data_IF_687576113820
#
_entry.id   IF_687576113820
#
_cell.length_a   1.000
_cell.length_b   1.000
_cell.length_c   1.000
_cell.angle_alpha   90.00
_cell.angle_beta   90.00
_cell.angle_gamma   90.00
#
_symmetry.space_group_name_H-M   'P 1'
#
loop_
_entity.id
_entity.type
_entity.pdbx_description
1 polymer ?
#
# COMPACT_ATOMS: atom_id res chain seq x y z
N UNK A 1 9.10 -10.35 16.05
CA UNK A 1 7.93 -8.83 15.50
C UNK A 1 6.87 -9.69 15.08
N UNK A 2 5.55 -9.32 16.17
CA UNK A 2 4.43 -9.75 15.86
C UNK A 2 3.80 -8.67 14.60
N UNK A 3 3.17 -9.10 13.47
CA UNK A 3 2.53 -7.54 12.63
C UNK A 3 1.16 -8.04 12.77
N UNK A 4 -0.15 -9.22 12.65
CA UNK A 4 -1.10 -9.27 12.83
C UNK A 4 -1.32 -10.25 13.86
N UNK A 5 -2.33 -10.46 14.67
CA UNK A 5 -2.72 -11.88 15.27
C UNK A 5 -3.89 -11.39 16.13
N UNK A 6 -3.72 -12.65 16.87
CA UNK A 6 -4.36 -12.94 18.40
C UNK A 6 -3.45 -14.03 19.19
N UNK A 7 -2.53 -14.04 18.80
CA UNK A 7 -1.53 -15.22 19.81
C UNK A 7 -0.58 -13.95 20.33
N UNK A 8 -1.06 -14.58 21.97
CA UNK A 8 0.64 -14.64 22.57
C UNK A 8 1.51 -15.50 21.93
N UNK A 9 2.92 -14.44 21.62
CA UNK A 9 4.17 -14.61 20.76
C UNK A 9 5.11 -15.71 21.58
N UNK A 10 5.18 -15.66 22.82
CA UNK A 10 6.28 -15.74 23.80
C UNK A 10 6.37 -17.52 23.82
N UNK A 11 5.10 -18.18 22.98
CA UNK A 11 5.11 -19.61 21.95
C UNK A 11 4.94 -19.82 21.25
N UNK A 12 5.75 -20.82 20.13
CA UNK A 12 4.69 -21.44 18.99
C UNK A 12 3.78 -22.33 19.34
N UNK A 13 3.77 -22.71 20.39
CA UNK A 13 2.65 -24.12 20.84
C UNK A 13 1.42 -22.84 21.21
N UNK A 14 1.29 -21.67 21.91
CA UNK A 14 0.06 -20.92 22.49
C UNK A 14 -0.81 -20.95 21.34
N UNK A 15 -2.15 -20.52 21.88
CA UNK A 15 -3.49 -20.82 20.88
C UNK A 15 -3.29 -19.41 20.07
N UNK A 16 -3.93 -19.04 18.90
CA UNK A 16 -3.76 -18.72 17.61
C UNK A 16 -3.13 -18.54 16.54
N UNK A 17 -3.11 -17.30 15.78
CA UNK A 17 -2.64 -17.15 14.57
C UNK A 17 -1.58 -15.70 14.56
N UNK A 18 -0.91 -15.86 14.17
CA UNK A 18 0.50 -14.41 14.07
C UNK A 18 1.05 -14.30 12.79
N UNK A 19 0.88 -13.16 12.07
CA UNK A 19 1.72 -12.69 11.15
C UNK A 19 3.46 -12.14 11.84
N UNK A 20 4.17 -12.54 11.18
CA UNK A 20 5.53 -12.20 12.03
C UNK A 20 6.73 -12.24 11.18
N UNK A 21 7.81 -11.70 11.69
CA UNK A 21 9.35 -12.11 10.60
C UNK A 21 9.49 -13.33 11.29
N UNK A 22 10.76 -14.24 10.59
CA UNK A 22 11.52 -14.94 11.20
C UNK A 22 12.23 -14.54 12.34
N UNK A 23 12.28 -15.87 13.04
CA UNK A 23 13.06 -15.61 14.86
C UNK A 23 14.05 -16.30 14.61
N UNK A 24 15.63 -15.49 14.97
CA UNK A 24 15.50 -14.26 15.88
C UNK A 24 15.55 -13.59 14.93
N UNK A 25 15.95 -13.51 13.45
CA UNK A 25 16.24 -12.14 12.75
C UNK A 25 16.02 -13.00 11.07
N UNK A 26 15.24 -13.76 11.20
CA UNK A 26 15.57 -14.01 9.25
C UNK A 26 14.99 -13.42 8.51
N UNK A 27 15.13 -13.09 6.96
CA UNK A 27 14.92 -12.11 6.07
C UNK A 27 13.39 -12.49 5.26
N UNK A 28 12.87 -13.71 5.92
CA UNK A 28 11.25 -14.41 5.19
C UNK A 28 10.00 -13.60 6.44
N UNK A 29 9.26 -13.14 5.85
CA UNK A 29 8.20 -12.75 6.87
C UNK A 29 7.49 -14.46 7.10
N UNK A 30 6.51 -14.56 7.87
CA UNK A 30 6.02 -15.77 8.10
C UNK A 30 4.48 -16.03 9.16
N UNK A 31 3.90 -17.09 8.83
CA UNK A 31 2.93 -16.83 9.70
C UNK A 31 2.98 -18.48 10.36
N UNK A 32 2.65 -17.82 11.79
CA UNK A 32 2.58 -19.21 12.72
C UNK A 32 1.06 -19.42 13.39
N UNK A 33 0.86 -20.41 13.49
CA UNK A 33 -0.50 -20.97 14.05
C UNK A 33 -0.03 -22.29 15.19
N UNK A 34 -1.14 -22.06 16.32
CA UNK A 34 -1.29 -23.12 17.65
C UNK A 34 -2.57 -23.14 18.02
N UNK A 35 -2.53 -24.54 18.79
CA UNK A 35 -3.76 -24.58 19.49
C UNK A 35 -3.46 -25.09 20.98
N UNK A 36 -2.72 -24.73 21.28
CA UNK A 36 -1.39 -25.09 22.78
C UNK A 36 -1.49 -25.95 23.12
N UNK A 37 -1.62 -27.53 22.22
CA UNK A 37 -0.81 -28.80 22.20
C UNK A 37 -0.06 -28.84 20.68
N UNK A 38 -0.41 -28.36 19.35
CA UNK A 38 0.27 -28.24 17.87
C UNK A 38 0.11 -26.93 17.55
N UNK A 39 1.58 -26.97 16.42
CA UNK A 39 1.35 -25.94 15.78
C UNK A 39 1.98 -25.62 14.43
N UNK A 40 2.05 -25.16 13.51
CA UNK A 40 2.44 -24.90 12.13
C UNK A 40 2.79 -23.54 11.95
N UNK A 41 4.15 -23.86 10.92
CA UNK A 41 4.95 -22.38 10.54
C UNK A 41 4.87 -22.67 9.17
N UNK A 42 4.59 -21.09 8.41
CA UNK A 42 5.13 -21.28 7.29
C UNK A 42 5.70 -20.15 6.96
N UNK A 43 7.11 -20.00 6.19
CA UNK A 43 7.72 -19.14 5.93
C UNK A 43 7.09 -18.41 4.45
N UNK A 44 6.80 -17.16 3.90
CA UNK A 44 6.60 -16.31 2.80
C UNK A 44 7.92 -16.40 2.13
N UNK A 45 8.01 -15.22 1.36
CA UNK A 45 9.16 -14.67 0.65
C UNK A 45 10.34 -14.02 1.53
N UNK A 46 11.26 -14.01 1.43
CA UNK A 46 12.24 -13.03 1.93
C UNK A 46 12.26 -11.29 1.41
N UNK A 47 12.91 -10.86 1.81
CA UNK A 47 13.12 -9.32 1.15
C UNK A 47 12.05 -8.47 1.61
N UNK A 48 10.66 -8.63 2.20
CA UNK A 48 9.93 -7.38 2.55
C UNK A 48 10.06 -6.80 3.86
N UNK A 49 11.56 -6.49 4.13
CA UNK A 49 12.21 -5.34 4.56
C UNK A 49 12.85 -4.75 4.14
N UNK A 50 12.31 -4.34 2.89
CA UNK A 50 13.19 -3.41 1.87
C UNK A 50 12.55 -2.01 1.91
N UNK A 51 11.74 -1.76 3.36
CA UNK A 51 11.12 -0.38 3.02
C UNK A 51 9.82 0.23 1.86
N UNK A 52 9.68 -0.99 1.07
CA UNK A 52 8.85 -0.65 -0.06
C UNK A 52 7.48 -1.75 0.96
N UNK A 53 6.30 -1.21 0.05
CA UNK A 53 4.98 -1.53 0.91
C UNK A 53 4.60 -3.16 0.16
N UNK A 54 4.41 -3.84 0.80
CA UNK A 54 4.04 -5.87 0.27
C UNK A 54 2.84 -5.89 1.14
N UNK A 55 1.92 -6.67 -0.21
CA UNK A 55 0.84 -7.44 0.69
C UNK A 55 1.28 -8.93 1.16
N UNK A 56 1.00 -9.05 2.23
CA UNK A 56 0.94 -10.23 3.09
C UNK A 56 -0.21 -10.97 2.91
N UNK A 57 -0.40 -12.25 2.22
CA UNK A 57 -1.76 -12.88 2.24
C UNK A 57 -1.44 -14.30 3.08
N UNK A 58 -2.58 -15.14 3.87
CA UNK A 58 -2.49 -16.47 4.05
C UNK A 58 -3.92 -16.46 4.22
N UNK A 59 -3.99 -17.53 3.54
CA UNK A 59 -5.46 -18.44 3.60
C UNK A 59 -5.22 -20.04 4.61
N UNK A 60 -6.29 -19.94 4.90
CA UNK A 60 -6.72 -21.48 5.92
C UNK A 60 -7.40 -21.94 5.86
N UNK A 61 -7.32 -22.99 4.79
CA UNK A 61 -8.27 -23.74 4.74
C UNK A 61 -7.87 -25.31 6.12
N UNK A 62 -9.34 -25.59 6.86
CA UNK A 62 -8.86 -25.96 8.47
C UNK A 62 -8.51 -27.56 8.12
N UNK A 63 -9.21 -27.71 7.11
CA UNK A 63 -9.10 -29.26 6.68
C UNK A 63 -8.02 -30.25 5.72
N UNK A 64 -7.51 -28.83 5.81
CA UNK A 64 -5.84 -28.56 4.67
C UNK A 64 -4.98 -28.34 5.15
N UNK A 65 -4.50 -27.13 4.33
CA UNK A 65 -2.95 -26.27 4.53
C UNK A 65 -3.68 -24.80 4.57
N UNK A 66 -3.09 -24.05 5.25
CA UNK A 66 -2.31 -22.84 5.49
C UNK A 66 -1.45 -22.71 4.00
N UNK A 67 -1.85 -21.63 2.96
CA UNK A 67 -0.65 -20.82 2.50
C UNK A 67 -0.80 -19.82 1.91
N UNK A 68 0.85 -18.99 2.03
CA UNK A 68 1.10 -18.01 2.17
C UNK A 68 1.33 -17.12 0.45
N UNK A 69 1.32 -15.83 0.89
CA UNK A 69 1.16 -15.04 -0.81
C UNK A 69 1.93 -13.70 -0.38
N UNK A 70 2.91 -13.59 -0.81
CA UNK A 70 3.76 -12.33 -0.88
C UNK A 70 3.48 -11.56 -2.63
N UNK A 71 2.43 -10.17 -1.96
CA UNK A 71 2.57 -9.77 -3.60
C UNK A 71 1.35 -10.34 -4.05
N UNK A 72 0.81 -11.21 -3.76
CA UNK A 72 -0.76 -11.88 -4.41
C UNK A 72 0.25 -13.07 -5.40
N UNK A 73 1.58 -13.48 -5.10
CA UNK A 73 2.36 -14.53 -5.76
C UNK A 73 2.49 -15.33 -4.50
N UNK A 74 1.77 -17.03 -4.89
CA UNK A 74 2.14 -18.27 -4.13
C UNK A 74 3.85 -18.09 -3.24
N UNK A 75 3.86 -18.59 -2.46
CA UNK A 75 5.29 -18.25 -1.37
C UNK A 75 5.54 -19.42 -1.29
N UNK A 76 4.58 -20.01 0.00
CA UNK A 76 4.51 -21.70 0.83
C UNK A 76 3.09 -22.10 0.99
N UNK A 77 3.43 -23.37 1.73
CA UNK A 77 2.09 -24.19 1.93
C UNK A 77 2.50 -24.75 3.30
N UNK A 78 1.68 -25.01 4.08
CA UNK A 78 2.09 -26.12 5.23
C UNK A 78 0.95 -26.53 5.76
N UNK A 79 0.56 -28.02 6.28
CA UNK A 79 -0.25 -28.46 6.54
C UNK A 79 -0.79 -28.29 7.98
N UNK A 80 -2.05 -27.84 8.33
CA UNK A 80 -2.90 -27.31 9.23
C UNK A 80 -3.85 -28.22 9.77
N UNK A 81 -4.29 -29.34 9.14
CA UNK A 81 -5.35 -30.30 9.21
C UNK A 81 -5.45 -30.68 10.73
N UNK A 82 -4.24 -31.04 11.36
CA UNK A 82 -3.75 -31.43 12.65
C UNK A 82 -3.42 -30.46 13.82
N UNK A 83 -4.55 -28.84 13.36
CA UNK A 83 -3.78 -27.80 14.57
C UNK A 83 -5.88 -27.77 14.63
N UNK A 84 -5.90 -27.46 16.27
CA UNK A 84 -6.93 -27.48 16.62
C UNK A 84 -7.72 -25.74 16.56
N UNK A 85 -8.49 -25.70 17.67
CA UNK A 85 -9.18 -24.47 17.60
C UNK A 85 -8.08 -23.38 18.07
N UNK A 86 -8.17 -22.15 17.09
CA UNK A 86 -7.58 -20.73 17.25
C UNK A 86 -7.97 -19.81 17.65
N UNK A 87 -9.03 -20.00 18.41
CA UNK A 87 -10.03 -18.72 19.05
C UNK A 87 -9.58 -18.67 20.68
N UNK A 88 -8.98 -17.62 20.99
CA UNK A 88 -8.24 -17.43 22.03
C UNK A 88 -9.49 -16.22 23.06
N UNK A 89 -10.16 -15.99 22.81
CA UNK A 89 -11.62 -15.37 23.13
C UNK A 89 -11.01 -13.61 23.05
N UNK A 90 -10.03 -13.60 22.54
CA UNK A 90 -9.41 -11.98 22.87
C UNK A 90 -9.49 -11.44 21.21
N UNK A 91 -9.19 -10.14 21.02
CA UNK A 91 -9.85 -9.39 20.06
C UNK A 91 -8.18 -9.71 19.54
N UNK A 92 -7.73 -9.16 18.02
CA UNK A 92 -6.69 -9.05 17.14
C UNK A 92 -5.77 -7.69 17.21
N UNK A 93 -5.10 -8.14 17.26
CA UNK A 93 -3.64 -7.22 17.55
C UNK A 93 -2.88 -6.37 16.37
N UNK A 94 -2.44 -5.20 16.17
CA UNK A 94 -1.77 -5.03 14.92
C UNK A 94 -0.45 -4.36 15.03
N UNK A 95 0.45 -4.51 14.74
CA UNK A 95 1.75 -4.24 15.34
C UNK A 95 2.31 -4.67 16.56
N UNK A 96 1.71 -5.86 17.41
CA UNK A 96 2.24 -6.12 18.57
C UNK A 96 1.75 -7.63 18.58
N UNK A 97 1.88 -8.43 19.43
CA UNK A 97 0.99 -9.84 20.22
C UNK A 97 0.07 -9.15 20.97
N UNK A 98 -0.69 -10.11 21.94
CA UNK A 98 -1.64 -9.64 22.54
C UNK A 98 -1.66 -8.95 24.35
N UNK A 99 -0.10 -9.48 24.65
CA UNK A 99 0.42 -8.66 25.53
C UNK A 99 0.89 -7.89 24.97
N UNK A 100 1.12 -7.18 24.07
CA UNK A 100 1.69 -6.07 23.77
C UNK A 100 3.35 -6.01 23.29
N UNK A 101 3.49 -6.97 22.97
CA UNK A 101 5.07 -7.60 22.86
C UNK A 101 5.71 -8.08 21.36
N UNK A 102 6.45 -7.83 21.28
CA UNK A 102 7.30 -8.23 19.97
C UNK A 102 6.94 -7.44 19.14
N UNK A 103 6.94 -6.01 19.45
CA UNK A 103 6.26 -5.04 18.79
C UNK A 103 7.32 -4.92 17.01
N UNK A 104 6.01 -4.80 16.31
CA UNK A 104 6.34 -4.17 15.07
C UNK A 104 6.81 -3.02 14.81
N UNK A 105 7.85 -2.25 14.47
CA UNK A 105 8.65 -1.56 13.77
C UNK A 105 8.42 -0.93 12.34
N UNK A 106 7.69 -0.64 11.58
CA UNK A 106 6.50 -0.57 10.07
C UNK A 106 5.25 0.67 10.08
N UNK A 107 4.81 0.32 8.91
CA UNK A 107 3.17 1.44 9.03
C UNK A 107 2.78 -0.07 8.01
N UNK A 108 1.57 -0.35 8.48
CA UNK A 108 0.20 -1.31 8.85
C UNK A 108 -0.83 -0.64 7.98
N UNK A 109 -1.31 -1.28 6.76
CA UNK A 109 -2.67 -0.51 6.32
C UNK A 109 -3.63 -1.81 5.41
N UNK A 110 -4.65 -1.76 5.40
CA UNK A 110 -4.97 -2.66 4.01
C UNK A 110 -5.81 -4.25 4.99
N UNK A 111 -5.33 -4.03 6.22
CA UNK A 111 -6.00 -5.52 7.06
C UNK A 111 -7.09 -5.85 6.62
N UNK A 112 -7.18 -7.09 6.14
CA UNK A 112 -8.35 -7.57 5.31
C UNK A 112 -8.87 -9.15 5.73
N UNK A 113 -10.27 -9.57 6.00
CA UNK A 113 -10.23 -11.01 6.55
C UNK A 113 -11.85 -11.24 6.22
N UNK A 114 -11.54 -12.52 5.56
CA UNK A 114 -12.70 -13.09 4.94
C UNK A 114 -12.89 -14.17 5.65
N UNK A 115 -14.49 -15.02 5.47
CA UNK A 115 -14.96 -16.21 5.86
C UNK A 115 -15.02 -17.51 5.16
N UNK A 116 -13.64 -17.79 4.84
CA UNK A 116 -13.58 -18.66 4.02
C UNK A 116 -11.98 -18.91 3.17
N UNK A 117 -11.84 -19.74 2.05
CA UNK A 117 -10.57 -19.57 1.28
C UNK A 117 -10.57 -19.10 0.34
N UNK A 118 -10.32 -17.88 0.14
CA UNK A 118 -9.95 -17.44 -1.29
C UNK A 118 -8.98 -18.31 -2.18
N UNK A 119 -9.47 -18.16 -3.83
CA UNK A 119 -8.50 -18.79 -4.73
C UNK A 119 -7.49 -17.70 -5.14
N UNK A 120 -6.16 -18.94 -5.27
CA UNK A 120 -5.02 -17.73 -6.03
C UNK A 120 -5.01 -16.89 -7.17
N UNK A 121 -5.79 -17.31 -8.17
CA UNK A 121 -6.48 -16.10 -8.69
C UNK A 121 -6.87 -14.92 -8.41
N UNK A 122 -8.33 -14.86 -7.43
CA UNK A 122 -8.82 -13.70 -6.75
C UNK A 122 -7.85 -13.12 -6.18
N UNK A 123 -6.20 -13.74 -4.84
CA UNK A 123 -5.72 -13.61 -4.46
C UNK A 123 -4.76 -12.36 -5.54
N UNK A 124 -4.32 -12.99 -6.15
CA UNK A 124 -3.49 -12.62 -7.83
C UNK A 124 -4.28 -10.91 -7.77
N UNK A 125 -5.60 -11.12 -8.34
CA UNK A 125 -6.20 -10.35 -8.76
C UNK A 125 -6.55 -8.67 -7.79
N UNK A 126 -6.37 -9.17 -6.45
CA UNK A 126 -7.27 -8.31 -5.61
C UNK A 126 -5.92 -7.89 -4.41
N UNK A 127 -4.30 -8.49 -4.48
CA UNK A 127 -4.32 -8.28 -3.27
C UNK A 127 -3.43 -6.48 -3.41
N UNK A 128 -3.58 -6.15 -4.56
CA UNK A 128 -2.99 -4.80 -4.79
C UNK A 128 -4.40 -3.95 -5.09
N UNK A 129 -5.27 -4.48 -5.30
CA UNK A 129 -6.89 -3.45 -5.70
C UNK A 129 -7.60 -3.14 -4.24
N UNK A 130 -8.31 -2.22 -4.39
CA UNK A 130 -9.55 -1.36 -3.74
C UNK A 130 -10.48 -2.85 -3.25
N UNK A 131 -10.69 -2.76 -2.43
CA UNK A 131 -12.05 -3.98 -2.32
C UNK A 131 -12.88 -3.38 -2.49
N UNK A 132 -13.65 -3.42 -3.20
CA UNK A 132 -15.57 -3.00 -3.69
C UNK A 132 -16.68 -4.07 -3.80
N UNK A 133 -17.82 -3.83 -3.75
CA UNK A 133 -18.92 -4.81 -4.06
C UNK A 133 -18.40 -5.64 -5.34
N UNK A 134 -17.26 -5.44 -6.19
CA UNK A 134 -16.86 -6.12 -7.79
C UNK A 134 -16.17 -7.53 -7.13
N UNK A 135 -15.49 -7.76 -5.74
CA UNK A 135 -15.03 -8.46 -5.57
C UNK A 135 -15.74 -9.90 -5.30
N UNK A 136 -14.75 -10.71 -6.04
CA UNK A 136 -15.98 -12.04 -6.15
C UNK A 136 -16.30 -12.91 -4.37
N UNK A 137 -15.57 -12.52 -3.72
CA UNK A 137 -16.34 -13.30 -2.33
C UNK A 137 -16.51 -11.60 -0.97
N UNK A 138 -17.19 -10.98 -2.23
CA UNK A 138 -17.74 -9.28 -1.27
C UNK A 138 -18.48 -9.73 -0.13
N UNK A 139 -19.69 -11.16 -0.27
CA UNK A 139 -20.06 -11.10 1.16
C UNK A 139 -19.46 -11.99 1.97
N UNK A 140 -18.19 -12.76 1.68
CA UNK A 140 -17.48 -13.16 2.63
C UNK A 140 -16.60 -12.02 3.61
N UNK A 141 -16.41 -11.17 3.23
CA UNK A 141 -16.05 -10.30 3.66
C UNK A 141 -16.30 -10.12 5.34
N UNK A 142 -15.30 -10.13 6.51
CA UNK A 142 -15.82 -10.17 7.42
C UNK A 142 -15.40 -8.89 7.99
N UNK A 143 -14.24 -8.19 7.96
CA UNK A 143 -13.13 -7.43 8.75
C UNK A 143 -12.69 -6.61 7.38
N UNK A 144 -12.54 -5.24 7.49
CA UNK A 144 -11.51 -4.93 6.60
C UNK A 144 -11.31 -2.75 7.22
N UNK A 145 -10.01 -3.19 7.66
CA UNK A 145 -9.39 -1.92 8.64
C UNK A 145 -8.46 -1.36 7.59
N UNK A 146 -9.15 -0.31 6.76
CA UNK A 146 -8.09 0.71 6.06
C UNK A 146 -7.12 1.22 6.67
N UNK A 147 -6.86 1.53 8.05
CA UNK A 147 -5.71 2.27 8.73
C UNK A 147 -6.00 3.66 8.08
N UNK A 148 -7.02 4.26 8.13
CA UNK A 148 -7.09 5.70 7.39
C UNK A 148 -7.56 6.75 7.68
N UNK A 149 -7.40 7.04 8.82
CA UNK A 149 -8.55 7.79 9.86
C UNK A 149 -7.32 8.98 10.36
N UNK A 150 -5.95 8.85 9.62
CA UNK A 150 -5.34 10.19 9.76
C UNK A 150 -5.13 10.48 11.53
N UNK A 151 -5.92 10.89 12.03
CA UNK A 151 -6.06 11.19 13.66
C UNK A 151 -6.97 10.72 14.60
N UNK A 152 -5.94 10.83 15.46
CA UNK A 152 -7.22 10.08 17.07
C UNK A 152 -6.83 8.58 16.84
N UNK A 153 -7.68 7.84 17.44
CA UNK A 153 -7.18 6.56 18.78
C UNK A 153 -8.38 5.41 18.53
N UNK A 154 -9.27 6.00 17.68
CA UNK A 154 -10.50 5.45 17.23
C UNK A 154 -10.37 4.82 15.72
N UNK A 155 -10.22 3.21 15.69
CA UNK A 155 -9.75 2.10 14.42
C UNK A 155 -11.30 1.53 14.23
N UNK A 156 -12.11 1.87 12.75
CA UNK A 156 -13.17 1.05 12.73
C UNK A 156 -13.05 0.46 11.03
N UNK A 157 -13.68 -0.71 10.99
CA UNK A 157 -13.52 -1.79 10.20
C UNK A 157 -14.73 -1.07 9.03
N UNK A 158 -14.68 -0.96 7.92
CA UNK A 158 -15.19 -0.63 6.53
C UNK A 158 -16.57 -1.67 5.81
N UNK A 159 -16.24 -3.15 6.59
CA UNK A 159 -17.02 -4.04 6.15
C UNK A 159 -17.55 -4.16 7.14
N UNK A 160 -17.49 -3.98 8.22
CA UNK A 160 -18.77 -4.16 9.42
C UNK A 160 -18.35 -3.33 10.82
N UNK A 161 -18.90 -2.44 11.09
CA UNK A 161 -19.68 -1.15 11.85
C UNK A 161 -19.51 -2.07 13.32
N UNK A 162 -19.52 -2.92 13.36
CA UNK A 162 -19.26 -3.57 15.26
C UNK A 162 -17.87 -3.93 15.47
N UNK A 163 -16.77 -4.15 14.06
CA UNK A 163 -15.71 -4.54 14.58
C UNK A 163 -14.48 -2.94 14.75
N UNK A 164 -14.80 -2.55 15.79
CA UNK A 164 -13.89 -1.42 16.51
C UNK A 164 -12.55 -1.59 17.21
N UNK A 165 -11.85 -0.51 17.27
CA UNK A 165 -10.36 -0.68 17.64
C UNK A 165 -10.27 0.68 18.18
N UNK A 166 -8.48 0.33 19.02
CA UNK A 166 -7.97 1.51 19.97
C UNK A 166 -6.41 1.48 19.07
N UNK A 167 -6.10 2.29 18.17
CA UNK A 167 -4.83 2.28 18.40
C UNK A 167 -4.06 3.27 19.46
N UNK A 168 -3.10 2.33 20.28
CA UNK A 168 -1.74 3.02 21.48
C UNK A 168 -0.30 2.75 20.43
N UNK A 169 0.17 4.18 20.48
CA UNK A 169 1.47 4.17 20.66
C UNK A 169 1.72 4.38 19.20
N UNK A 170 0.40 4.70 18.50
CA UNK A 170 1.00 4.42 17.01
C UNK A 170 1.07 5.83 16.42
N UNK A 171 1.34 6.18 15.17
CA UNK A 171 1.60 6.93 14.20
C UNK A 171 0.96 7.34 13.22
N UNK A 172 0.13 8.17 12.93
CA UNK A 172 -0.75 8.11 11.57
C UNK A 172 0.38 9.03 10.53
N UNK A 173 1.25 8.24 9.45
CA UNK A 173 1.67 8.58 8.31
C UNK A 173 1.09 8.78 7.00
N UNK A 174 1.60 9.61 6.59
CA UNK A 174 0.67 9.44 4.94
C UNK A 174 2.33 9.35 4.19
N UNK A 175 2.78 7.98 3.39
CA UNK A 175 3.70 7.55 2.98
C UNK A 175 3.75 9.03 1.76
N UNK A 176 4.82 9.41 1.68
CA UNK A 176 5.03 10.10 0.59
C UNK A 176 4.77 9.66 -0.61
N UNK A 177 5.03 8.27 -1.29
CA UNK A 177 4.33 7.62 -2.31
C UNK A 177 2.93 7.88 -2.35
N UNK A 178 2.20 8.39 -1.32
CA UNK A 178 0.88 8.16 -1.13
C UNK A 178 0.29 9.62 -1.59
N UNK A 179 1.33 10.60 -1.51
CA UNK A 179 1.21 11.89 -1.85
C UNK A 179 0.94 12.17 -3.44
N UNK A 180 0.16 11.85 -3.65
CA UNK A 180 -0.52 11.68 -5.58
C UNK A 180 -1.00 13.24 -5.51
N UNK A 181 -0.13 14.21 -5.79
CA UNK A 181 -0.12 15.33 -6.45
C UNK A 181 -1.15 15.38 -7.63
N UNK A 182 -2.31 15.01 -8.39
CA UNK A 182 -3.04 14.96 -9.52
C UNK A 182 -2.79 16.48 -9.95
N UNK A 183 -1.79 16.33 -11.09
CA UNK A 183 -1.67 17.99 -11.49
C UNK A 183 -2.49 17.49 -12.95
N UNK A 184 -3.60 17.43 -13.17
CA UNK A 184 -4.45 17.25 -14.36
C UNK A 184 -4.20 18.39 -15.34
N UNK A 185 -3.67 19.10 -15.47
CA UNK A 185 -3.14 20.69 -16.04
C UNK A 185 -2.39 21.31 -15.14
N UNK A 186 -1.00 21.57 -15.78
CA UNK A 186 0.12 22.31 -15.30
C UNK A 186 -0.29 23.59 -14.60
N UNK A 187 0.07 23.23 -13.08
CA UNK A 187 -0.27 24.90 -12.53
C UNK A 187 0.55 25.74 -13.24
N UNK A 188 -0.05 27.05 -13.24
CA UNK A 188 0.82 28.19 -13.92
C UNK A 188 1.91 28.56 -12.59
N UNK A 189 2.72 29.50 -12.67
CA UNK A 189 3.54 30.10 -11.73
C UNK A 189 2.44 31.26 -10.55
N UNK A 190 1.63 31.76 -11.29
CA UNK A 190 0.53 32.22 -11.02
C UNK A 190 -0.64 31.89 -9.46
N UNK A 191 -0.58 30.42 -10.47
CA UNK A 191 -1.77 29.84 -9.31
C UNK A 191 -0.97 29.18 -7.70
N UNK A 192 0.05 29.44 -7.68
CA UNK A 192 0.85 28.86 -6.35
C UNK A 192 0.37 29.95 -5.26
N UNK A 193 0.38 30.94 -5.20
CA UNK A 193 -0.33 31.48 -4.43
C UNK A 193 -1.78 31.22 -3.88
N UNK A 194 -2.57 31.49 -5.20
CA UNK A 194 -3.82 30.27 -4.88
C UNK A 194 -4.15 29.38 -4.47
N UNK A 195 -3.51 28.59 -4.87
CA UNK A 195 -3.19 27.05 -4.11
C UNK A 195 -2.78 27.18 -2.55
N UNK A 196 -1.74 27.94 -2.25
CA UNK A 196 -1.67 27.86 -1.11
C UNK A 196 -2.10 28.24 -0.10
N UNK A 197 -3.22 29.36 -0.35
CA UNK A 197 -3.64 30.09 0.29
C UNK A 197 -5.42 29.45 0.58
N UNK A 198 -5.89 28.73 -0.22
CA UNK A 198 -6.76 27.90 -0.60
C UNK A 198 -6.64 26.37 0.90
N UNK A 199 -5.32 25.72 0.05
CA UNK A 199 -4.81 25.07 1.10
C UNK A 199 -5.06 25.76 2.98
N UNK A 200 -4.33 26.59 2.93
CA UNK A 200 -4.42 26.76 4.36
C UNK A 200 -5.53 27.55 4.67
N UNK A 201 -7.03 26.67 3.82
CA UNK A 201 -8.02 27.94 4.73
C UNK A 201 -8.11 29.50 4.50
N UNK A 202 -7.20 30.15 4.08
CA UNK A 202 -7.43 31.60 3.79
C UNK A 202 -8.40 31.53 2.77
N UNK A 203 -9.46 32.71 2.91
CA UNK A 203 -10.47 32.98 2.00
C UNK A 203 -9.68 34.60 1.27
N UNK A 204 -9.80 33.77 -0.34
CA UNK A 204 -9.16 34.94 -1.18
C UNK A 204 -9.97 35.98 -1.00
N UNK A 205 -9.21 37.02 -0.74
CA UNK A 205 -10.32 38.48 -1.01
C UNK A 205 -9.91 39.23 -2.47
N UNK A 206 -10.91 39.50 -3.16
CA UNK A 206 -10.65 39.59 -4.53
C UNK A 206 -10.26 40.66 -4.79
N UNK A 207 -10.22 41.73 -4.11
CA UNK A 207 -9.04 42.95 -3.88
C UNK A 207 -7.63 42.41 -4.13
N UNK A 208 -7.14 41.37 -3.70
CA UNK A 208 -5.68 41.05 -4.04
C UNK A 208 -6.16 40.94 -5.47
N UNK A 209 -6.66 40.94 -6.25
CA UNK A 209 -6.69 40.60 -7.95
C UNK A 209 -5.48 39.08 -8.14
N UNK A 210 -5.38 38.30 -7.80
CA UNK A 210 -4.90 37.03 -7.78
C UNK A 210 -5.53 36.20 -9.01
N UNK A 211 -4.65 36.12 -10.12
CA UNK A 211 -5.11 35.82 -11.24
C UNK A 211 -4.97 34.26 -11.41
N UNK A 212 -4.11 33.60 -10.27
CA UNK A 212 -4.79 32.25 -10.32
C UNK A 212 -5.29 31.53 -10.12
N UNK A 213 -5.74 30.29 -10.25
CA UNK A 213 -6.52 29.08 -10.03
C UNK A 213 -5.91 28.34 -8.86
N UNK A 214 -6.97 27.99 -7.92
CA UNK A 214 -6.39 26.42 -6.83
C UNK A 214 -6.65 25.51 -7.95
N UNK A 215 -5.63 24.81 -7.47
CA UNK A 215 -5.47 23.15 -7.94
C UNK A 215 -5.66 22.09 -6.62
N UNK A 216 -5.74 22.49 -5.70
CA UNK A 216 -6.76 21.67 -4.39
C UNK A 216 -8.26 21.81 -4.23
N UNK A 217 -8.77 20.96 -4.00
CA UNK A 217 -10.40 20.76 -3.58
C UNK A 217 -10.28 21.79 -2.12
N UNK A 218 -10.67 23.28 -2.30
CA UNK A 218 -10.85 23.40 -1.16
C UNK A 218 -10.72 23.03 0.53
N UNK A 219 -10.86 23.39 1.24
CA UNK A 219 -10.45 23.44 2.84
C UNK A 219 -11.90 22.09 3.36
N UNK A 220 -12.87 21.69 2.74
CA UNK A 220 -13.82 20.89 2.73
C UNK A 220 -13.29 19.01 2.34
N UNK A 221 -12.58 19.49 1.59
CA UNK A 221 -11.82 18.09 1.34
C UNK A 221 -10.66 17.51 2.24
N UNK A 222 -11.10 17.65 3.47
CA UNK A 222 -10.04 16.25 4.02
C UNK A 222 -10.18 14.95 3.42
N UNK A 223 -10.06 14.67 2.17
CA UNK A 223 -10.55 14.07 0.93
C UNK A 223 -8.86 13.55 1.39
N UNK A 224 -7.99 13.32 2.33
CA UNK A 224 -6.85 12.67 2.47
C UNK A 224 -7.04 11.18 2.43
N UNK A 225 -6.30 10.40 1.20
CA UNK A 225 -6.05 9.14 1.12
C UNK A 225 -7.28 8.31 0.38
N UNK A 226 -7.04 8.22 -1.20
CA UNK A 226 -7.68 7.33 -2.13
C UNK A 226 -6.19 6.12 -1.62
N UNK A 227 -6.66 4.90 -0.21
CA UNK A 227 -6.03 4.22 0.37
C UNK A 227 -6.56 3.10 -0.36
N UNK A 228 -6.95 2.78 -1.41
CA UNK A 228 -7.53 2.02 -2.85
C UNK A 228 -6.63 1.99 -3.92
N UNK A 229 -4.91 2.35 -3.62
CA UNK A 229 -4.24 2.20 -4.56
C UNK A 229 -2.77 1.09 -4.05
N UNK A 230 -2.62 0.02 -4.86
CA UNK A 230 -1.43 -0.46 -5.00
C UNK A 230 -0.65 0.56 -5.08
N UNK A 231 0.83 0.96 -4.73
CA UNK A 231 1.11 1.52 -5.25
C UNK A 231 2.32 1.33 -6.32
N UNK A 232 2.24 1.82 -7.83
CA UNK A 232 2.94 1.34 -8.60
C UNK A 232 4.52 1.75 -8.16
N UNK A 233 5.19 0.56 -7.66
CA UNK A 233 6.52 1.05 -6.86
C UNK A 233 7.46 1.53 -7.95
N UNK A 234 6.83 2.48 -9.43
CA UNK A 234 8.27 3.16 -10.57
C UNK A 234 9.39 3.67 -9.70
N UNK A 235 10.78 3.68 -10.14
CA UNK A 235 11.49 4.17 -9.72
C UNK A 235 12.32 4.69 -11.78
N UNK A 236 13.22 5.69 -11.32
CA UNK A 236 13.96 6.09 -12.46
C UNK A 236 15.32 6.46 -12.78
N UNK A 237 16.42 5.59 -13.42
CA UNK A 237 17.45 6.12 -12.91
C UNK A 237 18.21 6.45 -14.47
N UNK A 238 19.25 7.20 -14.36
CA UNK A 238 19.76 8.00 -13.06
C UNK A 238 18.48 9.39 -13.63
N UNK A 239 18.48 10.02 -12.02
CA UNK A 239 17.90 11.16 -11.76
C UNK A 239 19.10 11.99 -10.92
N UNK A 240 19.71 12.92 -11.53
CA UNK A 240 19.68 13.58 -12.93
C UNK A 240 20.13 12.81 -14.00
N UNK A 241 19.68 12.83 -15.03
CA UNK A 241 20.17 12.13 -16.59
C UNK A 241 20.22 13.24 -17.46
N UNK A 242 21.11 12.69 -18.84
CA UNK A 242 21.39 13.17 -20.09
C UNK A 242 20.33 13.12 -21.06
N UNK A 243 20.43 12.21 -21.62
CA UNK A 243 19.68 11.78 -23.04
C UNK A 243 17.85 10.89 -22.41
N UNK A 244 18.32 10.50 -21.76
CA UNK A 244 17.38 8.97 -20.81
C UNK A 244 17.51 8.58 -19.83
N UNK A 245 16.38 7.65 -19.57
CA UNK A 245 16.32 6.74 -18.30
C UNK A 245 15.86 5.98 -18.20
N UNK A 246 16.13 5.05 -17.22
CA UNK A 246 15.61 3.64 -17.00
C UNK A 246 14.14 3.87 -16.00
N UNK A 247 13.47 3.06 -16.46
CA UNK A 247 12.17 3.11 -15.48
C UNK A 247 12.18 1.36 -15.12
N UNK A 248 11.91 1.33 -14.00
CA UNK A 248 11.81 -0.24 -13.31
C UNK A 248 10.56 -0.08 -12.17
N UNK A 249 9.80 -1.06 -11.97
CA UNK A 249 8.82 -1.29 -11.13
C UNK A 249 7.40 -1.60 -11.12
N UNK A 250 7.49 -1.16 -12.75
CA UNK A 250 6.12 -1.21 -13.65
C UNK A 250 5.47 -2.63 -13.78
N UNK A 251 4.28 -2.72 -14.50
CA UNK A 251 4.03 -4.14 -15.44
C UNK A 251 4.15 -4.07 -16.56
N UNK A 252 4.10 -5.12 -17.56
CA UNK A 252 3.49 -4.87 -18.83
C UNK A 252 2.87 -4.10 -19.53
N UNK A 253 1.32 -3.92 -18.69
CA UNK A 253 0.44 -2.91 -19.16
C UNK A 253 0.52 -1.83 -18.50
N UNK A 254 1.93 -1.16 -18.22
CA UNK A 254 2.43 0.21 -17.72
C UNK A 254 2.31 0.98 -19.23
N UNK A 255 1.75 2.34 -18.99
CA UNK A 255 1.78 3.41 -20.02
C UNK A 255 3.08 4.24 -19.06
N UNK A 256 3.74 5.06 -20.05
CA UNK A 256 4.60 5.93 -19.24
C UNK A 256 4.47 7.07 -20.39
N UNK A 257 3.78 8.01 -20.05
CA UNK A 257 3.95 9.69 -20.46
C UNK A 257 4.93 10.24 -19.81
N UNK A 258 5.79 11.10 -20.87
CA UNK A 258 7.04 11.72 -20.30
C UNK A 258 6.33 13.51 -20.99
N UNK A 259 6.03 14.51 -20.01
CA UNK A 259 5.87 15.93 -20.30
C UNK A 259 7.06 16.61 -20.15
N UNK A 260 7.01 17.41 -21.18
CA UNK A 260 8.04 18.94 -20.72
C UNK A 260 7.72 19.45 -19.57
N UNK A 261 9.06 21.18 -18.98
CA UNK A 261 8.12 21.72 -18.25
C UNK A 261 7.01 22.65 -19.01
N UNK A 262 6.82 22.69 -20.22
CA UNK A 262 5.70 23.79 -20.49
C UNK A 262 4.65 22.94 -20.37
N UNK A 263 4.44 21.56 -20.20
CA UNK A 263 3.17 21.41 -20.28
C UNK A 263 2.46 19.79 -21.19
N UNK A 264 3.54 19.97 -22.60
CA UNK A 264 3.70 19.49 -23.43
C UNK A 264 3.61 17.81 -23.26
N UNK A 265 2.60 16.83 -23.38
CA UNK A 265 3.63 15.41 -23.98
C UNK A 265 4.67 15.37 -24.78
N UNK A 266 5.70 14.66 -24.56
CA UNK A 266 6.97 14.57 -25.51
C UNK A 266 7.10 13.22 -26.12
N UNK A 267 6.50 11.67 -25.12
CA UNK A 267 6.90 10.90 -24.88
C UNK A 267 5.69 10.32 -24.69
N UNK A 268 4.76 9.39 -25.33
CA UNK A 268 3.92 8.05 -24.78
C UNK A 268 4.12 6.52 -25.29
N UNK A 269 4.91 5.85 -24.15
CA UNK A 269 4.95 4.58 -24.16
C UNK A 269 4.62 3.22 -23.35
N UNK A 270 4.75 2.26 -23.89
CA UNK A 270 4.13 1.43 -23.18
C UNK A 270 5.11 0.10 -23.25
N UNK A 271 5.97 0.29 -21.62
CA UNK A 271 7.55 -1.23 -22.65
C UNK A 271 7.22 -2.35 -22.62
N UNK A 272 5.92 -2.53 -22.02
CA UNK A 272 5.52 -4.19 -22.29
C UNK A 272 6.53 -5.37 -21.51
N UNK A 273 7.25 -5.00 -20.53
CA UNK A 273 7.86 -5.27 -19.03
C UNK A 273 7.91 -4.79 -17.98
N UNK A 274 8.27 -5.14 -17.14
CA UNK A 274 8.47 -4.81 -15.76
C UNK A 274 9.85 -3.95 -15.44
N UNK A 275 10.36 -3.45 -16.61
CA UNK A 275 11.26 -2.08 -16.85
C UNK A 275 11.72 -1.97 -18.48
N UNK A 276 11.66 -0.08 -18.46
CA UNK A 276 11.56 -0.11 -20.11
C UNK A 276 12.96 1.02 -19.97
N UNK A 277 13.82 1.01 -20.98
CA UNK A 277 14.36 2.48 -21.04
C UNK A 277 13.56 3.25 -21.63
N UNK A 278 13.86 4.54 -21.30
CA UNK A 278 12.80 5.94 -21.83
C UNK A 278 13.51 6.77 -22.52
N UNK A 279 13.94 7.39 -24.03
CA UNK A 279 14.49 8.66 -24.40
C UNK A 279 13.48 9.49 -25.00
N UNK A 280 13.09 10.30 -23.93
CA UNK A 280 11.80 11.35 -24.47
C UNK A 280 12.28 12.21 -25.75
N UNK A 281 13.27 11.96 -26.70
CA UNK A 281 13.69 13.11 -27.57
C UNK A 281 13.63 14.49 -27.85
N UNK A 282 13.74 14.91 -26.35
CA UNK A 282 13.92 16.64 -26.32
C UNK A 282 15.29 16.68 -26.07
N UNK A 283 15.86 17.82 -26.38
CA UNK A 283 16.99 18.52 -26.12
C UNK A 283 17.60 19.33 -24.89
N UNK A 284 16.17 20.02 -24.14
CA UNK A 284 16.49 20.87 -23.43
C UNK A 284 16.75 20.21 -22.07
N UNK A 285 17.39 20.96 -21.29
CA UNK A 285 17.27 20.66 -19.68
C UNK A 285 16.43 21.18 -19.08
N UNK A 286 16.31 20.53 -18.17
CA UNK A 286 15.18 20.65 -17.43
C UNK A 286 14.47 19.73 -16.45
N UNK A 287 13.20 20.25 -15.71
CA UNK A 287 12.61 19.06 -14.76
C UNK A 287 11.63 18.74 -15.82
N UNK A 288 11.56 17.55 -16.28
CA UNK A 288 10.36 16.63 -16.75
C UNK A 288 9.62 16.02 -15.90
N UNK A 289 8.18 15.97 -16.02
CA UNK A 289 7.21 15.22 -14.82
C UNK A 289 7.20 14.14 -16.09
N UNK A 290 6.98 12.63 -15.23
CA UNK A 290 6.65 10.80 -15.75
C UNK A 290 5.46 11.04 -15.20
N UNK A 291 4.65 10.32 -16.08
CA UNK A 291 3.34 9.85 -15.29
C UNK A 291 3.21 8.62 -15.63
N UNK A 292 3.37 7.59 -15.07
CA UNK A 292 2.81 6.39 -14.58
C UNK A 292 1.47 6.03 -14.85
N UNK A 293 0.98 4.89 -15.72
CA UNK A 293 -0.09 4.69 -15.18
C UNK A 293 -0.74 2.91 -15.35
N UNK A 294 -1.30 2.39 -14.83
CA UNK A 294 -1.58 0.98 -14.94
C UNK A 294 -2.99 0.91 -14.21
N UNK A 295 -3.98 0.51 -15.42
CA UNK A 295 -5.05 1.04 -15.11
C UNK A 295 -5.33 2.22 -14.78
N UNK A 296 -6.19 1.76 -13.58
CA UNK A 296 -7.10 3.00 -12.75
C UNK A 296 -5.46 3.69 -12.05
N UNK A 297 -4.84 2.93 -11.90
CA UNK A 297 -3.25 3.60 -10.97
C UNK A 297 -2.69 4.42 -11.79
N UNK A 298 -1.77 5.89 -10.85
CA UNK A 298 -1.71 6.47 -11.80
C UNK A 298 -0.07 7.23 -10.73
N UNK A 299 0.98 7.10 -10.80
CA UNK A 299 1.79 7.62 -10.29
C UNK A 299 2.81 8.70 -11.06
N UNK A 300 3.33 10.24 -10.48
CA UNK A 300 3.63 11.05 -11.40
C UNK A 300 5.08 10.97 -10.65
N UNK A 301 6.38 10.53 -11.41
CA UNK A 301 7.98 11.06 -10.69
C UNK A 301 8.59 12.25 -11.77
N UNK A 302 9.26 12.85 -11.38
CA UNK A 302 9.96 13.66 -11.70
C UNK A 302 11.92 13.48 -11.95
N UNK A 303 11.78 13.78 -13.08
CA UNK A 303 13.28 13.35 -14.17
C UNK A 303 13.99 14.69 -14.15
N UNK A 304 15.31 14.82 -13.82
CA UNK A 304 16.10 16.12 -13.90
C UNK A 304 16.84 15.99 -15.04
N UNK A 305 16.62 17.00 -16.40
CA UNK A 305 17.62 16.72 -17.04
C UNK A 305 18.63 17.54 -17.39
N UNK A 306 19.96 17.12 -17.28
CA UNK A 306 21.20 17.77 -17.40
C UNK A 306 21.72 17.67 -18.89
N UNK A 307 22.43 18.82 -19.75
CA UNK A 307 23.30 18.68 -20.64
C UNK A 307 24.54 18.20 -20.19
#
# INVERSE_FOLDING_TARGET
VAIVGNKDWDSGLNPGFVFSFEYPNGPAWKVNIGDGDNRADANGSAGVSDGQWHTLSCSFDRDGSMRLYTDGVFSAEEDISGIGNLDVGEGWYFGSDIDGGYSYTGAIAEVRFWHGVLDDATILDWHCSAITEAHPAWEALQGHWQLTEGAGTDIGSAANAELTGTADGTLWQVPESLIVFDYSNTPRIVDVAVTALDHMCVTIDPAWNLAGISWVDGCNSADVFDTNRCFIDARIFPNPGSDSFQITGITPDTDVEVYHPNGKCIHKSRPGATSGHIAPGSSESGMYLIRVIDGEQRRTLRWIRQN
#
